data_IF_726840728927
#
_entry.id   IF_726840728927
#
_cell.length_a   1.000
_cell.length_b   1.000
_cell.length_c   1.000
_cell.angle_alpha   90.00
_cell.angle_beta   90.00
_cell.angle_gamma   90.00
#
_symmetry.space_group_name_H-M   'P 1'
#
loop_
_entity.id
_entity.type
_entity.pdbx_description
1 polymer ?
#
# COMPACT_ATOMS: atom_id res chain seq x y z
N UNK A 1 -7.10 9.01 -50.12
CA UNK A 1 -6.68 8.96 -48.89
C UNK A 1 -6.03 7.70 -48.24
N UNK A 2 -5.15 7.93 -47.93
CA UNK A 2 -3.97 7.18 -47.12
C UNK A 2 -4.14 6.16 -46.52
N UNK A 3 -4.15 4.89 -46.52
CA UNK A 3 -4.73 3.88 -45.89
C UNK A 3 -4.19 4.13 -44.39
N UNK A 4 -2.46 4.35 -44.01
CA UNK A 4 -2.29 4.76 -43.09
C UNK A 4 -3.33 5.79 -41.93
N UNK A 5 -3.62 6.98 -42.72
CA UNK A 5 -4.53 7.67 -42.30
C UNK A 5 -5.59 7.36 -41.57
N UNK A 6 -6.55 6.64 -42.40
CA UNK A 6 -7.49 5.66 -41.84
C UNK A 6 -7.29 4.57 -40.97
N UNK A 7 -6.11 3.98 -40.59
CA UNK A 7 -5.89 3.04 -39.47
C UNK A 7 -5.46 3.73 -38.07
N UNK A 8 -5.19 4.88 -38.49
CA UNK A 8 -4.79 6.72 -37.53
C UNK A 8 -6.16 6.64 -36.77
N UNK A 9 -7.05 6.78 -37.87
CA UNK A 9 -8.15 7.63 -37.33
C UNK A 9 -9.24 6.40 -36.37
N UNK A 10 -9.09 5.25 -37.19
CA UNK A 10 -9.45 4.10 -36.44
C UNK A 10 -9.32 3.58 -34.74
N UNK A 11 -7.50 3.74 -34.53
CA UNK A 11 -7.48 3.28 -33.20
C UNK A 11 -7.38 4.76 -32.45
N UNK A 12 -7.82 5.66 -33.13
CA UNK A 12 -8.04 6.97 -32.37
C UNK A 12 -9.51 7.44 -31.81
N UNK A 13 -10.16 6.92 -32.51
CA UNK A 13 -11.99 6.48 -32.74
C UNK A 13 -11.95 5.73 -31.71
N UNK A 14 -10.91 4.72 -31.15
CA UNK A 14 -11.64 3.64 -29.99
C UNK A 14 -12.26 4.19 -29.07
N UNK A 15 -13.39 4.10 -29.24
CA UNK A 15 -14.27 4.58 -28.08
C UNK A 15 -14.29 3.28 -27.60
N UNK A 16 -13.31 2.78 -27.06
CA UNK A 16 -13.44 1.27 -25.98
C UNK A 16 -13.95 2.06 -24.56
N UNK A 17 -15.33 1.89 -24.38
CA UNK A 17 -16.24 2.54 -23.16
C UNK A 17 -15.33 2.18 -21.55
N UNK A 18 -14.03 1.47 -22.06
CA UNK A 18 -14.02 0.64 -20.67
C UNK A 18 -12.64 1.56 -20.13
N UNK A 19 -13.15 2.87 -20.21
CA UNK A 19 -12.02 3.64 -18.53
C UNK A 19 -12.46 2.84 -17.67
N UNK A 20 -11.35 1.88 -17.50
CA UNK A 20 -11.59 0.85 -16.18
C UNK A 20 -11.83 2.01 -15.20
N UNK A 21 -13.10 2.46 -14.44
CA UNK A 21 -12.90 2.62 -12.89
C UNK A 21 -12.72 1.88 -12.28
N UNK A 22 -11.27 2.42 -11.83
CA UNK A 22 -10.08 1.99 -11.09
C UNK A 22 -10.96 2.65 -10.01
N UNK A 23 -12.27 2.01 -9.19
CA UNK A 23 -12.73 2.26 -8.13
C UNK A 23 -11.38 2.84 -6.91
N UNK A 24 -10.54 4.07 -6.95
CA UNK A 24 -10.00 4.28 -5.98
C UNK A 24 -10.37 3.36 -4.61
N UNK A 25 -9.99 2.04 -4.59
CA UNK A 25 -10.37 1.67 -3.17
C UNK A 25 -9.01 2.10 -2.58
N UNK A 26 -9.43 3.65 -1.71
CA UNK A 26 -9.08 3.68 -0.01
C UNK A 26 -8.33 2.06 0.16
N UNK A 27 -7.09 1.47 0.37
CA UNK A 27 -6.88 0.40 0.27
C UNK A 27 -7.35 -0.27 1.23
N UNK A 28 -7.94 -1.39 1.94
CA UNK A 28 -8.31 -2.80 2.93
C UNK A 28 -7.55 -1.98 3.68
N UNK A 29 -8.59 -1.80 4.90
CA UNK A 29 -7.96 -1.18 6.27
C UNK A 29 -7.09 -2.46 7.00
N UNK A 30 -5.78 -1.69 6.99
CA UNK A 30 -4.54 -2.81 8.22
C UNK A 30 -5.09 -3.48 9.31
N UNK A 31 -5.46 -4.78 9.59
CA UNK A 31 -5.82 -5.45 10.12
C UNK A 31 -4.73 -5.77 11.29
N UNK A 32 -5.01 -5.66 12.28
CA UNK A 32 -4.41 -5.70 13.63
C UNK A 32 -3.55 -6.59 13.71
N UNK A 33 -3.60 -8.29 13.24
CA UNK A 33 -2.90 -9.41 12.82
C UNK A 33 -1.95 -9.19 12.01
N UNK A 34 -1.96 -8.52 10.83
CA UNK A 34 -1.07 -7.47 9.73
C UNK A 34 -0.17 -7.48 10.67
N UNK A 35 0.04 -6.35 11.40
CA UNK A 35 0.75 -5.30 11.90
C UNK A 35 1.27 -6.58 13.42
N UNK A 36 0.83 -7.21 13.85
CA UNK A 36 1.22 -7.71 14.81
C UNK A 36 2.58 -9.15 14.19
N UNK A 37 2.16 -9.29 12.77
CA UNK A 37 3.11 -10.58 12.45
C UNK A 37 3.77 -9.50 11.77
N UNK A 38 3.92 -8.31 11.79
CA UNK A 38 4.90 -7.34 10.99
C UNK A 38 6.06 -6.83 11.81
N UNK A 39 5.78 -6.92 13.60
CA UNK A 39 5.88 -6.81 14.51
C UNK A 39 7.32 -8.11 14.64
N UNK A 40 6.46 -8.93 14.43
CA UNK A 40 7.30 -10.19 14.85
C UNK A 40 8.41 -10.93 13.79
N UNK A 41 7.89 -10.51 12.49
CA UNK A 41 8.45 -10.89 11.46
C UNK A 41 9.96 -9.98 11.57
N UNK A 42 9.97 -8.87 11.95
CA UNK A 42 11.34 -7.56 12.26
C UNK A 42 12.62 -8.46 12.46
N UNK A 43 13.52 -7.83 12.66
CA UNK A 43 14.84 -7.98 12.89
C UNK A 43 15.43 -7.54 13.73
N UNK A 44 15.34 -8.18 14.95
CA UNK A 44 15.97 -7.58 16.25
C UNK A 44 17.48 -6.92 16.39
N UNK A 45 17.82 -6.61 17.55
CA UNK A 45 19.66 -6.47 17.33
C UNK A 45 19.61 -4.91 15.88
N UNK A 46 18.92 -4.62 15.49
CA UNK A 46 19.51 -3.49 14.31
C UNK A 46 19.47 -1.92 15.67
N UNK A 47 19.99 -1.15 14.45
CA UNK A 47 20.19 0.05 15.61
C UNK A 47 19.14 0.63 15.01
N UNK A 48 18.33 1.43 16.18
CA UNK A 48 17.09 2.60 15.91
C UNK A 48 17.34 3.46 14.66
N UNK A 49 15.92 3.53 14.03
CA UNK A 49 15.90 4.73 13.19
C UNK A 49 15.91 5.51 13.71
N UNK A 50 15.64 6.77 12.57
CA UNK A 50 15.86 8.53 12.74
C UNK A 50 15.07 8.85 14.00
N UNK A 51 13.83 8.24 14.13
CA UNK A 51 12.71 8.18 15.02
C UNK A 51 13.41 7.96 16.55
N UNK A 52 15.02 7.39 16.61
CA UNK A 52 15.05 6.53 17.57
C UNK A 52 14.18 6.00 18.58
N UNK A 53 13.69 4.78 17.73
CA UNK A 53 12.75 3.62 18.28
C UNK A 53 13.48 2.55 17.63
N UNK A 54 13.33 1.81 18.30
CA UNK A 54 14.05 0.33 17.63
C UNK A 54 12.29 -1.02 18.05
N UNK A 55 12.87 -1.95 17.31
CA UNK A 55 12.03 -2.92 17.48
C UNK A 55 11.60 -3.53 18.76
N UNK A 56 12.70 -3.53 19.69
CA UNK A 56 12.75 -4.32 21.01
C UNK A 56 11.96 -3.51 21.94
N UNK A 57 12.12 -1.64 21.34
CA UNK A 57 11.11 -1.09 22.34
C UNK A 57 9.46 -0.75 21.67
N UNK A 58 9.16 -1.15 20.50
CA UNK A 58 7.98 -2.17 19.98
C UNK A 58 7.26 -3.04 20.61
N UNK A 59 7.89 -3.87 20.55
CA UNK A 59 7.67 -5.38 20.77
C UNK A 59 7.19 -5.24 22.38
N UNK A 60 8.01 -4.54 23.13
CA UNK A 60 7.56 -4.33 24.66
C UNK A 60 6.32 -4.07 25.32
N UNK A 61 6.07 -2.86 23.69
CA UNK A 61 4.98 -1.90 24.35
C UNK A 61 2.87 -3.46 23.65
N UNK A 62 3.76 -4.25 23.35
CA UNK A 62 2.70 -5.20 23.45
C UNK A 62 1.24 -5.03 22.38
N UNK A 63 0.03 -4.92 23.52
CA UNK A 63 -1.14 -4.74 22.26
C UNK A 63 -1.77 -3.34 22.37
N UNK A 64 -0.93 -2.43 23.52
CA UNK A 64 -0.85 -1.28 23.34
C UNK A 64 -0.27 -0.91 21.76
N UNK A 65 1.16 -1.31 21.93
CA UNK A 65 1.57 -0.40 20.45
C UNK A 65 1.15 -1.59 19.11
N UNK A 66 0.65 -2.28 19.14
CA UNK A 66 -0.06 -3.01 18.07
C UNK A 66 -1.36 -1.97 17.41
N UNK A 67 -2.16 -1.38 18.73
CA UNK A 67 -3.53 -0.98 18.06
C UNK A 67 -3.05 0.77 17.59
N UNK A 68 -1.78 1.31 18.47
CA UNK A 68 -1.46 2.28 18.25
C UNK A 68 -0.58 2.72 16.73
N UNK A 69 0.15 1.84 16.62
CA UNK A 69 0.65 1.46 14.93
C UNK A 69 -0.55 1.12 13.93
N UNK A 70 -1.79 0.31 14.19
CA UNK A 70 -2.50 0.24 13.06
C UNK A 70 -3.12 1.74 13.29
N UNK A 71 -3.50 2.16 13.61
CA UNK A 71 -4.39 3.42 14.06
C UNK A 71 -3.73 4.54 13.07
N UNK A 72 -2.38 4.53 13.69
CA UNK A 72 -1.42 5.25 12.40
C UNK A 72 -1.02 5.02 11.50
N UNK A 73 -1.41 3.85 11.16
CA UNK A 73 -1.46 3.51 9.41
C UNK A 73 -2.20 3.17 8.90
N UNK A 74 -3.66 3.52 9.55
CA UNK A 74 -5.01 3.64 8.89
C UNK A 74 -5.72 4.60 8.29
#
# INVERSE_FOLDING_TARGET
MTRWAEYVTVLCDDQRSNKLSIQSNDGTRILKSEVERAIETMKRGKAAGLDNITVEMITSLEDFGIATITDLCN
#
